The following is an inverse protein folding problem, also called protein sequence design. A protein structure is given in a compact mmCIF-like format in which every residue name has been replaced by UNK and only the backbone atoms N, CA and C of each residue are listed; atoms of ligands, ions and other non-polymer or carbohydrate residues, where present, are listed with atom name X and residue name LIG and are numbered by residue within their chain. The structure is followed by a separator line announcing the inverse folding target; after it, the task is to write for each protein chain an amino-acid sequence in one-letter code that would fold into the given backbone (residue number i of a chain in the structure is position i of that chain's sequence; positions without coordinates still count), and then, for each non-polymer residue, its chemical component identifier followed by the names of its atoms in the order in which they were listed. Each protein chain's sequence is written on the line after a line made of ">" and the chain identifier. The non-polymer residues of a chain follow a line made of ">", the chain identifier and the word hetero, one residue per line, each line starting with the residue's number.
data_IF_113257529777
#
_entry.id   IF_113257529777
#
_cell.length_a   1.000
_cell.length_b   1.000
_cell.length_c   1.000
_cell.angle_alpha   90.00
_cell.angle_beta   90.00
_cell.angle_gamma   90.00
#
_symmetry.space_group_name_H-M   'P 1'
#
loop_
_entity.id
_entity.type
_entity.pdbx_description
1 polymer ?
#
# COMPACT_ATOMS: atom_id res chain seq x y z
N UNK A 1 5.99 -16.70 2.75
CA UNK A 1 6.55 -16.30 1.16
C UNK A 1 6.54 -14.46 0.54
N UNK A 2 6.01 -13.92 2.02
CA UNK A 2 5.94 -12.36 1.22
C UNK A 2 6.74 -11.36 1.95
N UNK A 3 7.55 -11.57 2.55
CA UNK A 3 8.29 -10.82 3.39
C UNK A 3 9.66 -10.43 2.55
N UNK A 4 9.86 -11.04 1.69
CA UNK A 4 11.78 -11.00 1.35
C UNK A 4 11.61 -10.47 -0.09
N UNK A 5 10.34 -9.68 -0.14
CA UNK A 5 10.29 -8.90 -1.77
C UNK A 5 9.90 -7.34 -1.44
N UNK A 6 9.75 -7.14 -0.20
CA UNK A 6 9.65 -5.72 0.40
C UNK A 6 10.68 -4.89 0.39
N UNK A 7 11.92 -6.09 0.83
CA UNK A 7 13.10 -5.37 1.50
C UNK A 7 13.82 -5.32 -0.21
N UNK A 8 14.07 -5.84 -0.68
CA UNK A 8 14.59 -5.94 -2.49
C UNK A 8 14.61 -4.29 -3.08
N UNK A 9 13.08 -3.43 -2.65
CA UNK A 9 12.81 -2.05 -3.10
C UNK A 9 13.14 -1.24 -2.80
N UNK A 10 13.53 -1.31 -1.09
CA UNK A 10 14.14 -0.24 -0.34
C UNK A 10 15.52 -0.31 -0.91
N UNK A 11 16.47 -1.78 -1.06
CA UNK A 11 17.84 -1.41 -1.27
C UNK A 11 17.96 -0.29 -2.69
N UNK A 12 17.29 -0.50 -3.78
CA UNK A 12 17.54 0.13 -5.31
C UNK A 12 17.27 1.37 -5.17
N UNK A 13 16.67 2.45 -4.08
CA UNK A 13 16.45 3.72 -3.99
C UNK A 13 17.56 4.36 -3.51
N UNK A 14 18.66 3.65 -2.76
CA UNK A 14 19.56 4.16 -2.21
C UNK A 14 20.86 4.19 -2.98
N UNK A 15 20.87 3.15 -3.76
CA UNK A 15 22.20 2.69 -4.69
C UNK A 15 22.69 3.90 -5.69
N UNK A 16 21.42 4.92 -6.22
CA UNK A 16 21.38 5.81 -6.93
C UNK A 16 22.27 6.82 -6.72
N UNK A 17 22.05 7.31 -5.54
CA UNK A 17 22.39 8.69 -5.05
C UNK A 17 23.81 8.87 -4.78
N UNK A 18 24.43 7.74 -5.11
CA UNK A 18 26.05 8.41 -5.02
C UNK A 18 27.22 8.49 -6.54
N UNK A 19 26.12 8.26 -7.18
CA UNK A 19 27.64 8.04 -8.54
C UNK A 19 27.22 9.49 -9.87
N UNK A 20 26.55 10.62 -9.72
CA UNK A 20 26.57 11.29 -10.68
C UNK A 20 26.56 13.09 -10.47
N UNK A 21 28.04 13.48 -10.90
CA UNK A 21 27.98 14.47 -10.55
C UNK A 21 27.83 15.40 -12.40
N UNK A 22 27.16 16.16 -12.48
CA UNK A 22 26.68 16.59 -13.51
C UNK A 22 25.45 16.94 -13.93
N UNK A 23 25.41 18.23 -14.57
CA UNK A 23 23.74 19.23 -14.73
C UNK A 23 22.68 18.14 -15.43
N UNK A 24 23.12 16.94 -16.09
CA UNK A 24 22.11 15.56 -16.97
C UNK A 24 21.70 15.40 -15.62
N UNK A 25 22.54 14.89 -14.39
CA UNK A 25 22.03 13.83 -13.82
C UNK A 25 20.61 14.43 -12.88
N UNK A 26 20.17 15.68 -12.22
CA UNK A 26 19.48 15.44 -11.78
C UNK A 26 17.96 15.79 -12.71
N UNK A 27 17.95 15.55 -14.03
CA UNK A 27 16.72 15.29 -14.61
C UNK A 27 16.52 13.77 -15.25
N UNK A 28 17.45 13.18 -14.96
CA UNK A 28 17.89 11.70 -15.04
C UNK A 28 17.08 11.18 -13.79
N UNK A 29 17.96 11.50 -12.67
CA UNK A 29 17.32 11.42 -11.32
C UNK A 29 15.76 11.76 -10.84
N UNK A 30 15.03 12.39 -11.65
CA UNK A 30 13.72 12.94 -11.22
C UNK A 30 13.13 12.17 -12.26
N UNK A 31 13.42 11.87 -13.42
CA UNK A 31 12.63 11.19 -13.96
C UNK A 31 12.76 9.37 -13.28
N UNK A 32 13.82 8.48 -13.13
CA UNK A 32 13.57 7.04 -12.08
C UNK A 32 12.92 7.21 -11.12
N UNK A 33 13.06 8.55 -10.29
CA UNK A 33 11.93 8.71 -9.15
C UNK A 33 10.71 8.59 -9.31
N UNK A 34 10.20 9.47 -10.83
CA UNK A 34 8.56 9.66 -11.20
C UNK A 34 8.48 7.73 -11.69
N UNK A 35 9.04 7.25 -12.41
CA UNK A 35 9.19 5.17 -12.70
C UNK A 35 9.23 4.99 -11.45
N UNK A 36 10.08 4.53 -10.56
CA UNK A 36 10.00 3.93 -9.10
C UNK A 36 8.58 4.02 -8.56
N UNK A 37 7.85 5.63 -8.68
CA UNK A 37 6.73 6.47 -8.23
C UNK A 37 5.63 5.68 -8.51
N UNK A 38 5.38 5.16 -10.15
CA UNK A 38 4.16 4.80 -11.23
C UNK A 38 4.33 3.40 -10.65
N UNK A 39 5.88 2.29 -10.63
CA UNK A 39 5.52 0.86 -10.57
C UNK A 39 5.43 1.00 -9.29
N UNK A 40 5.34 1.74 -8.28
CA UNK A 40 4.82 1.53 -6.69
C UNK A 40 2.98 1.86 -6.16
N UNK A 41 3.12 2.77 -7.48
CA UNK A 41 1.59 2.70 -7.26
C UNK A 41 0.93 1.43 -7.95
N UNK A 42 1.22 0.66 -9.56
CA UNK A 42 0.86 -0.63 -9.75
C UNK A 42 1.02 -1.82 -8.30
N UNK A 43 1.99 -1.39 -7.49
CA UNK A 43 1.94 -2.79 -7.14
C UNK A 43 1.29 -2.66 -5.99
N UNK A 44 0.78 -1.44 -5.45
CA UNK A 44 -0.22 -1.13 -4.25
C UNK A 44 -1.51 -1.22 -4.64
N UNK A 45 -2.09 -0.93 -6.05
CA UNK A 45 -3.10 -1.53 -6.79
C UNK A 45 -3.52 -3.16 -6.91
N UNK A 46 -2.32 -4.04 -7.13
CA UNK A 46 -1.90 -4.92 -6.99
C UNK A 46 -2.30 -5.94 -5.87
N UNK A 47 -1.75 -5.50 -4.89
CA UNK A 47 -2.16 -5.56 -3.38
C UNK A 47 -3.75 -4.99 -3.00
N UNK A 48 -4.11 -4.30 -3.25
CA UNK A 48 -5.45 -4.06 -3.25
C UNK A 48 -6.75 -5.09 -3.71
N UNK A 49 -6.16 -5.35 -4.54
CA UNK A 49 -6.87 -6.21 -5.93
C UNK A 49 -6.54 -7.44 -5.21
N UNK A 50 -5.94 -7.65 -4.72
CA UNK A 50 -5.26 -9.27 -4.25
C UNK A 50 -5.95 -9.44 -2.90
N UNK A 51 -6.08 -8.32 -1.96
CA UNK A 51 -6.82 -8.24 -0.86
C UNK A 51 -8.23 -8.29 -0.37
N UNK A 52 -8.41 -8.09 -1.98
CA UNK A 52 -10.12 -7.81 -2.06
C UNK A 52 -10.82 -9.25 -2.91
N UNK A 53 -9.97 -10.07 -3.36
CA UNK A 53 -10.18 -11.26 -3.98
C UNK A 53 -10.15 -12.28 -2.83
N UNK A 54 -9.01 -12.17 -2.18
CA UNK A 54 -8.92 -12.44 -0.96
C UNK A 54 -10.48 -12.81 0.10
N UNK A 55 -10.58 -11.36 0.32
CA UNK A 55 -12.12 -11.50 0.91
C UNK A 55 -13.16 -11.86 0.03
N UNK A 56 -12.97 -11.75 -1.09
CA UNK A 56 -14.71 -12.42 -1.85
C UNK A 56 -14.17 -14.21 -1.68
N UNK A 57 -13.31 -14.52 -1.63
CA UNK A 57 -12.76 -16.20 -1.50
C UNK A 57 -13.51 -16.56 -0.24
N UNK A 58 -12.88 -15.80 1.33
CA UNK A 58 -13.16 -16.20 2.55
C UNK A 58 -14.49 -15.89 2.71
N UNK A 59 -15.57 -14.78 2.37
CA UNK A 59 -17.04 -14.23 2.20
C UNK A 59 -17.73 -15.77 1.11
N UNK A 60 -17.26 -16.39 0.15
CA UNK A 60 -17.92 -17.51 -0.36
C UNK A 60 -17.85 -18.78 0.89
N UNK A 61 -16.81 -18.79 1.13
CA UNK A 61 -16.24 -20.07 2.00
C UNK A 61 -17.11 -19.92 3.23
N UNK A 62 -17.10 -18.63 3.90
CA UNK A 62 -18.08 -18.76 5.08
C UNK A 62 -19.55 -18.78 4.94
N UNK A 63 -20.14 -18.10 3.65
CA UNK A 63 -21.44 -18.75 3.65
C UNK A 63 -21.59 -19.86 2.94
N UNK A 64 -20.81 -20.96 2.25
CA UNK A 64 -20.59 -22.21 2.28
C UNK A 64 -20.41 -23.05 3.27
N UNK A 65 -20.21 -22.74 3.82
CA UNK A 65 -19.63 -23.24 5.67
C UNK A 65 -21.21 -23.17 6.22
N UNK A 66 -21.67 -21.95 6.86
CA UNK A 66 -22.96 -21.81 6.88
C UNK A 66 -24.54 -22.22 6.57
N UNK A 67 -24.24 -22.53 5.29
CA UNK A 67 -25.34 -23.02 4.80
C UNK A 67 -24.91 -24.57 4.75
N UNK A 68 -23.78 -25.37 4.83
CA UNK A 68 -23.58 -27.06 5.12
C UNK A 68 -23.83 -26.76 6.70
N UNK A 69 -23.66 -26.40 7.53
CA UNK A 69 -23.74 -26.35 8.80
C UNK A 69 -25.66 -26.23 9.24
N UNK A 70 -26.61 -25.41 8.17
CA UNK A 70 -27.85 -25.03 8.67
C UNK A 70 -28.21 -26.35 7.29
N UNK A 71 -27.74 -27.51 6.67
CA UNK A 71 -27.86 -28.39 6.03
C UNK A 71 -27.80 -29.80 7.26
N UNK A 72 -26.61 -29.98 8.24
CA UNK A 72 -26.38 -31.08 8.93
C UNK A 72 -27.44 -30.30 9.99
N UNK A 73 -27.70 -29.69 10.62
CA UNK A 73 -28.40 -29.16 11.43
C UNK A 73 -29.75 -29.63 11.31
N UNK A 74 -30.40 -29.21 10.25
CA UNK A 74 -31.79 -29.57 9.71
C UNK A 74 -31.83 -31.66 9.49
N UNK A 75 -30.78 -31.83 8.89
CA UNK A 75 -30.79 -33.05 8.58
C UNK A 75 -30.75 -34.24 10.00
N UNK A 76 -30.20 -33.49 11.27
CA UNK A 76 -30.00 -34.01 12.53
C UNK A 76 -31.53 -33.84 13.19
N UNK A 77 -32.17 -32.51 13.16
CA UNK A 77 -33.02 -32.19 13.89
C UNK A 77 -34.22 -33.38 12.97
N UNK A 78 -34.31 -33.21 11.46
CA UNK A 78 -35.85 -34.20 11.57
C UNK A 78 -35.52 -35.84 11.71
N UNK A 79 -33.86 -36.23 11.98
CA UNK A 79 -34.01 -37.46 12.12
C UNK A 79 -34.23 -37.59 13.66
N UNK A 80 -34.14 -36.88 14.01
CA UNK A 80 -34.33 -36.59 15.82
C UNK A 80 -35.99 -36.47 15.85
N UNK A 81 -36.67 -36.12 15.06
CA UNK A 81 -37.94 -36.05 15.21
C UNK A 81 -38.72 -34.17 15.44
N UNK A 82 -37.33 -33.66 15.29
CA UNK A 82 -37.23 -32.09 16.42
C UNK A 82 -37.58 -31.20 14.75
N UNK A 83 -37.60 -31.70 13.60
CA UNK A 83 -37.94 -30.58 12.81
C UNK A 83 -38.43 -29.34 12.66
N UNK A 84 -39.52 -28.92 13.77
CA UNK A 84 -39.83 -27.92 13.66
C UNK A 84 -39.84 -26.94 14.94
N UNK A 85 -38.99 -27.50 15.78
CA UNK A 85 -38.60 -27.62 17.59
C UNK A 85 -38.05 -26.11 17.97
N UNK A 86 -37.77 -25.35 18.50
CA UNK A 86 -37.39 -24.02 18.96
C UNK A 86 -36.14 -24.50 19.28
N UNK A 87 -35.30 -25.47 19.24
CA UNK A 87 -33.79 -25.78 19.45
C UNK A 87 -33.51 -25.74 18.13
N UNK A 88 -34.24 -25.95 16.45
CA UNK A 88 -33.56 -25.93 15.41
C UNK A 88 -33.41 -24.26 15.05
N UNK A 89 -34.41 -23.46 15.59
CA UNK A 89 -34.84 -22.07 15.21
C UNK A 89 -33.21 -21.47 16.09
N UNK A 90 -33.14 -21.65 17.39
CA UNK A 90 -31.85 -21.47 18.16
C UNK A 90 -30.58 -21.98 17.66
N UNK A 91 -30.28 -22.82 16.90
CA UNK A 91 -29.17 -23.40 16.55
C UNK A 91 -28.99 -22.68 14.76
N UNK A 92 -29.82 -22.34 14.11
CA UNK A 92 -30.30 -21.47 13.25
C UNK A 92 -29.45 -20.15 13.50
N UNK A 93 -30.10 -19.38 14.25
CA UNK A 93 -30.07 -18.00 14.86
C UNK A 93 -28.48 -18.37 15.01
N UNK A 94 -27.67 -19.11 16.00
CA UNK A 94 -26.15 -19.06 16.00
C UNK A 94 -25.62 -19.13 14.66
N UNK A 95 -25.66 -20.29 13.85
CA UNK A 95 -24.94 -20.27 12.93
C UNK A 95 -24.80 -18.97 12.05
N UNK A 96 -26.18 -18.50 11.79
CA UNK A 96 -26.37 -17.26 11.29
C UNK A 96 -25.73 -15.80 12.20
N UNK A 97 -25.50 -15.75 13.13
CA UNK A 97 -24.73 -14.79 14.28
C UNK A 97 -23.16 -15.16 13.84
N UNK A 98 -22.84 -16.69 13.97
CA UNK A 98 -21.24 -16.64 13.64
C UNK A 98 -20.98 -16.23 11.99
N UNK A 99 -21.94 -16.31 11.06
CA UNK A 99 -21.33 -16.23 9.51
C UNK A 99 -21.58 -14.70 9.70
N UNK A 100 -22.29 -14.05 10.45
CA UNK A 100 -22.75 -12.65 10.40
C UNK A 100 -21.05 -12.09 11.11
N UNK A 101 -20.89 -12.39 11.81
CA UNK A 101 -19.93 -11.97 12.51
C UNK A 101 -18.19 -12.59 11.69
N UNK A 102 -18.29 -13.68 11.06
CA UNK A 102 -17.13 -13.60 10.32
C UNK A 102 -16.91 -12.92 9.14
N UNK A 103 -18.05 -12.57 8.44
CA UNK A 103 -18.10 -11.36 7.17
C UNK A 103 -17.55 -9.95 7.93
N UNK A 104 -18.73 -9.48 8.73
CA UNK A 104 -17.88 -8.74 9.31
C UNK A 104 -16.79 -8.11 9.49
N UNK A 105 -16.35 -9.41 10.05
CA UNK A 105 -14.43 -9.68 10.45
C UNK A 105 -13.37 -9.24 8.88
N UNK A 106 -14.37 -9.87 7.78
CA UNK A 106 -13.79 -9.49 6.73
C UNK A 106 -13.70 -8.54 6.02
N UNK A 107 -14.84 -7.81 6.18
CA UNK A 107 -15.13 -6.44 5.78
C UNK A 107 -13.95 -5.56 6.29
N UNK A 108 -14.32 -5.36 7.55
CA UNK A 108 -13.39 -4.58 8.53
C UNK A 108 -11.49 -5.02 8.58
N UNK A 109 -11.09 -6.34 7.97
CA UNK A 109 -9.97 -5.92 7.68
C UNK A 109 -9.80 -5.43 5.98
N UNK A 110 -10.70 -5.86 5.14
CA UNK A 110 -10.64 -5.01 4.06
C UNK A 110 -10.52 -3.61 4.11
N UNK A 111 -11.32 -2.92 5.09
CA UNK A 111 -11.53 -1.43 5.08
C UNK A 111 -9.76 -1.41 6.10
N UNK A 112 -9.61 -2.05 6.88
CA UNK A 112 -8.42 -1.69 7.16
C UNK A 112 -7.03 -1.63 6.22
N UNK A 113 -6.99 -2.74 5.60
CA UNK A 113 -6.21 -2.65 4.22
C UNK A 113 -6.41 -2.11 3.21
N UNK A 114 -7.35 -1.55 2.68
CA UNK A 114 -7.76 0.16 1.64
C UNK A 114 -6.82 1.26 2.53
N UNK A 115 -7.84 1.16 4.29
CA UNK A 115 -6.73 2.50 4.69
C UNK A 115 -4.94 2.60 5.01
N UNK A 116 -4.69 1.09 5.34
CA UNK A 116 -3.15 1.53 4.69
C UNK A 116 -2.37 1.24 3.44
N UNK A 117 -3.21 0.80 2.09
CA UNK A 117 -2.74 1.03 0.83
C UNK A 117 -2.78 2.69 0.73
N UNK A 118 -3.72 3.54 0.93
CA UNK A 118 -3.87 4.65 0.76
C UNK A 118 -3.05 5.84 1.03
N UNK A 119 -2.69 5.37 2.86
CA UNK A 119 -1.77 5.98 3.47
C UNK A 119 -0.60 5.60 3.09
N UNK A 120 0.02 4.44 2.61
CA UNK A 120 1.10 4.58 1.81
C UNK A 120 1.30 5.32 0.48
N UNK A 121 0.29 5.33 0.13
CA UNK A 121 -0.02 5.69 -1.30
C UNK A 121 0.49 7.85 -1.19
N UNK A 122 -0.13 7.96 0.43
CA UNK A 122 0.31 9.13 0.10
C UNK A 122 1.39 9.67 0.92
N UNK A 123 2.13 8.81 1.70
CA UNK A 123 3.71 8.88 2.06
C UNK A 123 3.85 8.92 0.78
N UNK A 124 4.19 7.87 -0.15
CA UNK A 124 5.06 8.41 -1.38
C UNK A 124 4.77 9.21 -2.21
N UNK A 125 3.37 9.94 -1.95
CA UNK A 125 3.37 11.09 -2.73
C UNK A 125 4.27 12.36 -2.04
N UNK A 126 4.14 12.31 -0.57
CA UNK A 126 5.36 13.07 0.28
C UNK A 126 6.05 13.33 0.23
N UNK A 127 7.13 12.03 0.00
CA UNK A 127 8.54 11.41 -0.90
C UNK A 127 8.51 11.87 -1.56
N UNK A 128 7.70 12.11 -2.98
CA UNK A 128 8.13 12.77 -4.26
C UNK A 128 8.17 13.91 -3.63
N UNK A 129 7.66 14.71 -3.30
CA UNK A 129 6.87 16.26 -3.06
C UNK A 129 8.54 16.66 -2.17
N UNK A 130 8.98 15.82 -1.38
CA UNK A 130 10.08 15.95 -0.55
C UNK A 130 11.56 16.14 -1.57
N UNK A 131 11.25 15.23 -2.59
CA UNK A 131 12.63 15.07 -3.66
C UNK A 131 12.42 16.52 -4.78
N UNK A 132 11.40 16.67 -4.96
CA UNK A 132 11.28 17.57 -6.03
C UNK A 132 11.87 19.05 -5.10
N UNK A 133 11.47 19.57 -3.95
CA UNK A 133 11.41 20.36 -3.02
C UNK A 133 13.66 20.11 -2.78
N UNK A 134 14.18 19.32 -2.68
CA UNK A 134 15.17 19.18 -2.23
C UNK A 134 16.15 19.49 -3.79
N UNK A 135 15.73 18.67 -4.80
CA UNK A 135 16.44 19.25 -6.08
C UNK A 135 15.94 20.53 -6.48
N UNK A 136 14.85 21.35 -5.77
CA UNK A 136 14.98 22.95 -6.37
C UNK A 136 15.78 23.55 -5.16
N UNK A 137 15.54 23.60 -4.15
CA UNK A 137 16.90 23.76 -2.83
C UNK A 137 18.51 23.32 -3.71
N UNK A 138 18.87 22.18 -4.17
CA UNK A 138 20.26 22.48 -4.56
C UNK A 138 20.50 23.02 -5.91
N UNK A 139 19.76 23.25 -6.78
CA UNK A 139 19.30 23.89 -7.64
C UNK A 139 19.95 25.54 -7.08
N UNK A 140 18.79 26.36 -6.18
CA UNK A 140 19.46 27.34 -6.07
C UNK A 140 20.46 27.82 -5.13
N UNK A 141 21.03 26.80 -4.33
CA UNK A 141 22.57 26.83 -3.93
C UNK A 141 23.64 26.93 -4.74
N UNK A 142 23.30 25.92 -5.74
CA UNK A 142 24.28 25.61 -6.50
C UNK A 142 24.60 26.66 -7.59
N UNK A 143 23.44 27.46 -7.93
CA UNK A 143 23.63 29.29 -8.52
C UNK A 143 23.82 30.25 -7.93
N UNK A 144 23.90 30.73 -6.67
CA UNK A 144 24.15 31.13 -5.01
C UNK A 144 25.73 31.13 -5.32
N UNK A 145 26.29 29.38 -5.13
CA UNK A 145 27.51 29.51 -4.95
C UNK A 145 28.40 30.44 -6.31
N UNK A 146 27.88 30.02 -7.39
CA UNK A 146 28.38 30.72 -8.74
C UNK A 146 27.93 31.98 -8.72
N UNK A 147 26.85 32.52 -8.40
CA UNK A 147 27.40 34.08 -7.96
C UNK A 147 28.19 34.56 -7.16
N UNK A 148 28.39 33.94 -6.18
CA UNK A 148 29.59 34.09 -5.11
C UNK A 148 31.07 33.95 -5.72
N UNK A 149 31.08 33.35 -6.94
CA UNK A 149 32.76 33.29 -7.20
C UNK A 149 32.85 34.21 -8.46
N UNK A 150 31.66 34.44 -9.07
CA UNK A 150 31.83 35.18 -10.19
C UNK A 150 31.82 36.79 -9.27
N UNK A 151 31.67 37.01 -8.21
CA UNK A 151 31.53 38.79 -7.63
C UNK A 151 33.29 38.34 -6.74
N UNK A 152 33.75 37.30 -6.57
CA UNK A 152 34.84 37.34 -6.00
C UNK A 152 35.79 37.45 -7.05
N UNK A 153 35.81 37.12 -8.14
CA UNK A 153 36.77 36.98 -9.68
C UNK A 153 36.45 38.53 -9.75
N UNK A 154 35.60 39.19 -9.63
CA UNK A 154 35.26 40.92 -10.33
C UNK A 154 35.80 41.60 -9.03
N UNK A 155 35.99 41.33 -7.89
CA UNK A 155 37.20 42.16 -7.04
C UNK A 155 38.30 42.47 -7.06
N UNK A 156 39.09 41.35 -8.10
CA UNK A 156 40.41 41.86 -8.33
C UNK A 156 40.36 43.33 -9.11
N UNK A 157 41.64 44.14 -7.65
CA UNK A 157 41.89 45.79 -8.18
C UNK A 157 42.83 45.06 -9.84
N UNK A 158 42.47 45.73 -10.64
CA UNK A 158 43.48 45.89 -11.82
C UNK A 158 44.32 47.65 -10.95
N UNK A 159 45.30 47.01 -10.52
CA UNK A 159 46.69 48.15 -10.27
C UNK A 159 47.30 47.74 -10.47
N UNK A 160 48.27 48.33 -11.84
CA UNK A 160 49.27 48.87 -11.95
C UNK A 160 49.81 49.07 -13.04
#
# INVERSE_FOLDING_TARGET
>A
MAAATALAIAGIGLSVAGFIGGSGAAEEQARIQKQIFAEQQKIEEQKRLGMELDAQRRTIQTVRAAQQARSIALTNATAQGAGKGSGLSGGYAQISGQANAGLTAINQNLDIGRHISQSNQNISGYNMQLADAKADADFWSGLGSLGGKLSSAAGMPMFA
#
